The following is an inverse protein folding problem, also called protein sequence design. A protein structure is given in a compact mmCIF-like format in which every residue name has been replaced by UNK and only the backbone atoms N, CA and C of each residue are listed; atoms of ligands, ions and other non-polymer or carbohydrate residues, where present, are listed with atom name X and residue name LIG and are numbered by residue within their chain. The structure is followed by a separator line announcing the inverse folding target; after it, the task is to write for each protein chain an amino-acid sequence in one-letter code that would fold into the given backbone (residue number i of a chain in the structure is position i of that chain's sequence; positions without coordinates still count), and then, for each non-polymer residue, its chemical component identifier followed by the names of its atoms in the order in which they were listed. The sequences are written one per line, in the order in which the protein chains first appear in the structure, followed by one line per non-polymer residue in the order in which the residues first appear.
data_IF_374969443939
#
_entry.id   IF_374969443939
#
_cell.length_a   1.000
_cell.length_b   1.000
_cell.length_c   1.000
_cell.angle_alpha   90.00
_cell.angle_beta   90.00
_cell.angle_gamma   90.00
#
_symmetry.space_group_name_H-M   'P 1'
#
loop_
_entity.id
_entity.type
_entity.pdbx_description
1 polymer ?
#
# COMPACT_ATOMS: atom_id res chain seq x y z
N UNK A 1 -24.45 12.73 16.62
CA UNK A 1 -23.67 12.98 16.10
C UNK A 1 -23.61 11.93 14.33
N UNK A 2 -23.94 13.26 13.68
CA UNK A 2 -23.72 13.21 12.33
C UNK A 2 -22.48 12.77 11.73
N UNK A 3 -21.83 11.78 11.85
CA UNK A 3 -20.32 11.11 11.27
C UNK A 3 -20.53 12.02 9.85
N UNK A 4 -19.67 13.20 9.69
CA UNK A 4 -19.44 13.40 8.02
C UNK A 4 -18.45 12.60 7.79
N UNK A 5 -18.70 11.73 7.19
CA UNK A 5 -17.52 11.23 5.85
C UNK A 5 -16.53 12.01 5.52
N UNK A 6 -15.43 12.85 6.17
CA UNK A 6 -14.65 13.94 5.43
C UNK A 6 -13.70 13.24 4.43
N UNK A 7 -13.66 13.72 3.46
CA UNK A 7 -13.70 12.99 1.72
C UNK A 7 -12.18 12.99 2.55
N UNK A 8 -11.43 11.85 1.74
CA UNK A 8 -9.70 11.94 2.04
C UNK A 8 -8.99 12.84 0.90
N UNK A 9 -8.35 13.78 1.52
CA UNK A 9 -7.20 14.72 1.14
C UNK A 9 -6.62 14.32 -0.56
N UNK A 10 -6.64 15.00 -1.08
CA UNK A 10 -5.74 14.26 -2.38
C UNK A 10 -4.65 13.46 -2.44
N UNK A 11 -3.65 14.00 -1.78
CA UNK A 11 -2.83 13.13 -1.56
C UNK A 11 -2.82 12.01 -0.91
N UNK A 12 -3.71 11.64 0.03
CA UNK A 12 -4.25 10.09 0.12
C UNK A 12 -4.84 9.64 0.00
N UNK A 13 -5.99 10.03 -1.41
CA UNK A 13 -5.68 9.21 -2.70
C UNK A 13 -4.99 9.16 -3.75
N UNK A 14 -4.24 9.97 -3.90
CA UNK A 14 -3.32 9.19 -4.94
C UNK A 14 -2.29 8.26 -4.43
N UNK A 15 -2.38 8.03 -2.47
CA UNK A 15 -1.17 7.57 -2.41
C UNK A 15 -1.97 5.70 -2.15
N UNK A 16 -3.48 5.64 -2.10
CA UNK A 16 -4.20 4.89 -2.05
C UNK A 16 -4.50 4.28 -3.28
N UNK A 17 -4.35 5.60 -4.45
CA UNK A 17 -4.76 4.71 -5.69
C UNK A 17 -3.27 3.92 -6.62
N UNK A 18 -1.80 4.38 -6.27
CA UNK A 18 -0.38 4.34 -6.15
C UNK A 18 -0.61 2.49 -5.91
N UNK A 19 -1.03 2.79 -4.37
CA UNK A 19 -0.73 1.47 -3.67
C UNK A 19 -1.87 0.26 -4.11
N UNK A 20 -2.73 0.65 -4.69
CA UNK A 20 -3.87 0.14 -5.49
C UNK A 20 -2.98 -0.86 -6.21
N UNK A 21 -2.25 0.07 -7.20
CA UNK A 21 -2.15 -0.71 -8.47
C UNK A 21 -0.98 -1.07 -8.26
N UNK A 22 0.42 -1.32 -7.10
CA UNK A 22 1.10 -2.37 -6.82
C UNK A 22 1.06 -2.94 -6.05
N UNK A 23 -0.38 -3.60 -5.70
CA UNK A 23 -1.18 -4.40 -4.98
C UNK A 23 -2.22 -5.37 -5.66
N UNK A 24 -2.34 -4.69 -7.08
CA UNK A 24 -2.63 -5.86 -8.61
C UNK A 24 -1.71 -6.44 -8.87
N UNK A 25 -0.42 -5.96 -8.70
CA UNK A 25 0.90 -6.15 -9.31
C UNK A 25 1.92 -7.30 -8.31
N UNK A 26 1.21 -7.42 -7.36
CA UNK A 26 1.26 -8.42 -6.64
C UNK A 26 0.36 -9.18 -6.61
N UNK A 27 -0.65 -9.35 -7.13
CA UNK A 27 -1.75 -10.40 -7.11
C UNK A 27 -1.37 -11.34 -8.49
N UNK A 28 -1.00 -10.50 -9.24
CA UNK A 28 -1.25 -10.88 -10.76
C UNK A 28 0.61 -11.73 -10.45
N UNK A 29 1.53 -11.23 -9.66
CA UNK A 29 2.34 -12.13 -9.49
C UNK A 29 2.33 -13.21 -8.97
N UNK A 30 1.38 -13.56 -7.77
CA UNK A 30 0.97 -14.61 -7.02
C UNK A 30 -0.04 -15.34 -8.23
N UNK A 31 -0.56 -14.94 -9.10
CA UNK A 31 -1.48 -15.96 -10.08
C UNK A 31 0.09 -16.19 -11.02
N UNK A 32 0.83 -15.33 -11.99
CA UNK A 32 1.76 -15.88 -12.79
C UNK A 32 2.28 -17.33 -11.68
N UNK A 33 2.66 -17.18 -10.41
CA UNK A 33 3.58 -18.14 -9.78
C UNK A 33 2.78 -19.52 -10.10
N UNK A 34 0.88 -19.54 -9.70
CA UNK A 34 -0.26 -20.75 -9.48
C UNK A 34 0.42 -21.30 -11.11
N UNK A 35 -0.07 -20.37 -12.13
CA UNK A 35 0.13 -20.79 -13.69
C UNK A 35 1.34 -21.36 -13.71
N UNK A 36 2.22 -20.93 -13.21
CA UNK A 36 3.87 -21.51 -13.39
C UNK A 36 3.98 -23.09 -12.86
N UNK A 37 3.32 -23.07 -11.99
CA UNK A 37 2.86 -24.38 -11.60
C UNK A 37 2.57 -25.53 -11.87
N UNK A 38 1.09 -24.96 -12.05
CA UNK A 38 0.30 -26.03 -13.25
C UNK A 38 1.12 -25.97 -14.19
N UNK A 39 1.82 -25.43 -15.01
CA UNK A 39 2.93 -25.49 -16.41
C UNK A 39 3.72 -26.63 -16.27
N UNK A 40 4.41 -27.26 -14.16
CA UNK A 40 4.99 -27.89 -14.66
C UNK A 40 5.84 -28.22 -13.78
N UNK A 41 6.43 -26.01 -13.46
CA UNK A 41 7.73 -25.91 -12.54
C UNK A 41 7.62 -26.59 -11.08
N UNK A 42 9.37 -27.11 -11.34
CA UNK A 42 9.33 -28.06 -9.73
C UNK A 42 10.31 -26.60 -9.12
N UNK A 43 10.40 -27.05 -7.63
CA UNK A 43 9.40 -27.72 -6.96
C UNK A 43 8.64 -26.56 -6.48
N UNK A 44 6.95 -27.72 -6.74
CA UNK A 44 5.85 -27.24 -6.69
C UNK A 44 5.21 -26.26 -5.13
N UNK A 45 6.06 -27.12 -4.17
CA UNK A 45 5.51 -26.62 -2.63
C UNK A 45 6.00 -25.31 -2.22
N UNK A 46 7.43 -25.02 -2.63
CA UNK A 46 8.11 -23.79 -2.39
C UNK A 46 7.50 -22.20 -3.13
N UNK A 47 6.91 -22.64 -4.60
CA UNK A 47 6.43 -21.95 -5.23
C UNK A 47 4.92 -21.43 -5.04
N UNK A 48 4.15 -22.46 -4.64
CA UNK A 48 2.90 -22.19 -4.19
C UNK A 48 2.92 -21.63 -2.77
N UNK A 49 3.79 -21.88 -1.87
CA UNK A 49 4.02 -21.45 -0.70
C UNK A 49 4.41 -20.17 -0.69
N UNK A 50 5.18 -19.35 -2.09
CA UNK A 50 5.25 -17.79 -2.31
C UNK A 50 4.20 -17.42 -2.64
N UNK A 51 3.20 -18.12 -3.51
CA UNK A 51 2.11 -17.50 -3.66
C UNK A 51 1.30 -17.26 -3.10
N UNK A 52 1.04 -18.08 -1.93
CA UNK A 52 0.10 -17.74 -1.02
C UNK A 52 -0.06 -16.63 -0.30
N UNK A 53 1.61 -16.49 0.20
CA UNK A 53 1.70 -15.07 1.21
C UNK A 53 2.05 -14.21 0.56
N UNK A 54 2.11 -13.84 -0.91
CA UNK A 54 1.73 -13.02 -1.77
C UNK A 54 0.27 -12.51 -1.59
N UNK A 55 -0.50 -13.25 -2.12
CA UNK A 55 -2.36 -13.40 -2.22
C UNK A 55 -2.39 -12.63 -0.83
N UNK A 56 -2.50 -13.30 0.66
CA UNK A 56 -2.41 -12.73 2.07
C UNK A 56 -2.15 -11.37 1.96
N UNK A 57 -0.97 -11.12 0.98
CA UNK A 57 -0.41 -9.71 2.16
C UNK A 57 -0.59 -8.63 0.99
N UNK A 58 -0.87 -8.49 -0.25
CA UNK A 58 -1.08 -8.25 -1.24
C UNK A 58 -3.15 -7.95 -1.42
N UNK A 59 -3.62 -9.08 -0.93
CA UNK A 59 -5.29 -8.63 -0.64
C UNK A 59 -5.57 -7.99 0.35
N UNK A 60 -4.63 -8.29 1.45
CA UNK A 60 -5.17 -7.29 2.55
C UNK A 60 -4.52 -5.94 2.16
N UNK A 61 -3.93 -5.21 1.41
CA UNK A 61 -3.25 -4.34 0.71
C UNK A 61 -4.15 -3.63 -0.26
N UNK A 62 -4.67 -4.55 -0.92
CA UNK A 62 -5.82 -3.98 -1.42
C UNK A 62 -7.38 -3.67 -0.46
N UNK A 63 -7.48 -4.73 0.04
CA UNK A 63 -8.66 -4.32 1.00
C UNK A 63 -8.38 -2.78 1.32
N UNK A 64 -7.14 -1.91 2.47
CA UNK A 64 -6.78 -1.44 2.55
C UNK A 64 -6.84 -0.38 1.77
N UNK A 65 -6.43 -0.25 0.80
CA UNK A 65 -6.75 1.00 0.14
C UNK A 65 -7.67 0.76 -0.44
N UNK A 66 -8.58 -0.03 -0.77
CA UNK A 66 -10.34 0.66 -1.23
C UNK A 66 -10.95 1.19 0.29
N UNK A 67 -10.81 0.56 1.56
CA UNK A 67 -10.88 1.04 2.70
C UNK A 67 -10.67 2.97 2.72
N UNK A 68 -9.21 2.41 2.25
CA UNK A 68 -8.45 4.34 2.67
C UNK A 68 -9.37 4.96 1.51
N UNK A 69 -9.37 4.56 -0.27
CA UNK A 69 -10.40 5.62 -0.72
C UNK A 69 -11.94 5.92 -0.37
N UNK A 70 -12.37 5.33 0.53
CA UNK A 70 -13.35 4.91 1.46
C UNK A 70 -13.55 6.34 2.43
N UNK A 71 -12.27 6.53 2.83
CA UNK A 71 -12.14 7.45 4.06
C UNK A 71 -11.62 6.73 5.46
N UNK A 72 -11.97 5.50 5.25
CA UNK A 72 -11.76 5.01 6.70
C UNK A 72 -9.89 5.25 7.05
N UNK A 73 -10.23 5.94 8.26
CA UNK A 73 -8.99 6.73 8.55
C UNK A 73 -7.77 5.72 8.98
N UNK A 74 -8.67 4.43 9.50
CA UNK A 74 -7.71 3.20 10.15
C UNK A 74 -6.89 2.22 8.88
N UNK A 75 -7.50 2.73 7.69
CA UNK A 75 -6.91 1.73 6.88
C UNK A 75 -5.50 2.44 6.25
N UNK A 76 -4.82 3.80 6.87
CA UNK A 76 -3.38 4.19 6.55
C UNK A 76 -2.26 3.10 7.23
N UNK A 77 -2.59 2.58 8.45
CA UNK A 77 -1.43 1.74 8.87
C UNK A 77 -1.47 0.51 8.22
N UNK A 78 -2.13 -0.02 7.71
CA UNK A 78 -1.94 -1.47 6.88
C UNK A 78 -0.72 -1.24 5.82
N UNK A 79 -1.38 0.02 4.82
CA UNK A 79 -0.99 0.86 3.34
C UNK A 79 0.63 1.19 4.34
N UNK A 80 0.63 1.75 5.08
CA UNK A 80 2.07 2.25 5.46
C UNK A 80 3.24 0.91 5.72
N UNK A 81 2.42 0.11 6.44
CA UNK A 81 3.33 -1.06 6.87
C UNK A 81 3.73 -1.61 5.52
N UNK A 82 2.92 -1.75 4.42
CA UNK A 82 2.96 -2.60 3.10
C UNK A 82 4.04 -2.26 2.53
N UNK A 83 3.99 -0.77 2.59
CA UNK A 83 5.32 0.03 2.36
C UNK A 83 6.64 0.17 2.80
N UNK A 84 6.79 -0.51 4.17
CA UNK A 84 8.00 -0.15 4.57
C UNK A 84 8.52 -1.84 4.53
N UNK A 85 7.50 -2.82 4.67
CA UNK A 85 8.05 -3.95 4.21
C UNK A 85 8.55 -4.14 2.91
N UNK A 86 7.77 -3.53 1.84
CA UNK A 86 8.29 -3.44 0.11
C UNK A 86 9.65 -2.52 -0.30
N UNK A 87 9.81 -1.49 1.05
CA UNK A 87 10.78 -1.04 0.86
C UNK A 87 12.35 -1.92 1.19
N UNK A 88 12.03 -3.01 2.53
CA UNK A 88 12.93 -4.02 2.57
C UNK A 88 13.14 -5.15 1.47
N UNK A 89 11.94 -5.28 1.18
CA UNK A 89 11.65 -6.26 -0.50
C UNK A 89 12.67 -4.89 -1.63
N UNK A 90 13.09 -3.87 -1.91
CA UNK A 90 13.72 -3.39 -2.86
C UNK A 90 15.04 -3.34 -2.49
N UNK A 91 15.38 -3.08 -0.99
CA UNK A 91 16.82 -3.27 -0.77
C UNK A 91 17.38 -4.63 -1.00
N UNK A 92 16.55 -6.12 -1.27
CA UNK A 92 16.92 -6.88 -1.16
C UNK A 92 17.29 -7.49 -2.86
N UNK A 93 16.37 -6.70 -3.89
CA UNK A 93 16.72 -6.97 -5.05
C UNK A 93 17.32 -5.87 -5.79
N UNK A 94 17.74 -4.45 -5.03
CA UNK A 94 18.82 -3.97 -5.55
C UNK A 94 20.74 -4.47 -5.39
N UNK A 95 20.50 -4.72 -4.06
CA UNK A 95 21.64 -5.79 -3.61
C UNK A 95 22.48 -6.96 -3.68
N UNK A 96 21.05 -7.75 -2.87
CA UNK A 96 21.52 -9.46 -3.03
C UNK A 96 20.76 -9.78 -4.59
N UNK A 97 20.29 -9.50 -4.80
CA UNK A 97 19.25 -10.20 -6.31
C UNK A 97 20.22 -9.50 -7.62
N UNK A 98 21.03 -8.70 -7.23
CA UNK A 98 21.76 -7.63 -8.18
C UNK A 98 20.86 -7.05 -9.48
N UNK A 99 19.75 -6.43 -9.12
CA UNK A 99 18.51 -5.55 -10.43
C UNK A 99 18.40 -4.64 -9.59
N UNK A 100 19.49 -3.74 -9.27
CA UNK A 100 19.42 -2.72 -8.79
C UNK A 100 18.57 -1.32 -9.80
N UNK A 101 18.07 -1.95 -11.02
CA UNK A 101 17.03 -1.19 -12.10
C UNK A 101 15.53 -0.84 -10.76
N UNK A 102 15.64 -2.57 -10.71
CA UNK A 102 13.98 -2.73 -9.98
C UNK A 102 14.19 -1.91 -8.56
N UNK A 103 14.76 -2.68 -7.66
CA UNK A 103 15.09 -2.55 -6.44
C UNK A 103 15.03 -0.54 -6.27
N UNK A 104 15.66 0.50 -7.32
CA UNK A 104 15.22 1.38 -6.96
C UNK A 104 14.09 2.41 -7.29
N UNK A 105 13.15 1.29 -8.72
CA UNK A 105 12.49 1.91 -9.25
C UNK A 105 11.09 1.60 -7.64
N UNK A 106 11.26 0.60 -7.43
CA UNK A 106 10.51 0.17 -6.39
C UNK A 106 10.21 0.65 -4.74
N UNK A 107 12.00 1.15 -4.59
CA UNK A 107 11.95 1.71 -3.33
C UNK A 107 11.87 3.59 -3.34
N UNK A 108 11.93 4.21 -4.56
CA UNK A 108 11.16 5.19 -4.86
C UNK A 108 9.94 5.68 -4.98
N UNK A 109 9.17 4.12 -5.75
CA UNK A 109 7.87 4.17 -5.55
C UNK A 109 7.38 4.51 -4.26
N UNK A 110 7.83 3.51 -3.39
CA UNK A 110 7.12 3.28 -1.73
C UNK A 110 7.21 4.55 -1.33
N UNK A 111 8.56 5.48 -1.20
CA UNK A 111 9.20 6.72 -0.59
C UNK A 111 8.03 7.45 -1.30
N UNK A 112 7.57 7.52 -2.50
CA UNK A 112 6.41 8.47 -2.98
C UNK A 112 5.30 8.07 -2.07
N UNK A 113 4.80 6.81 -2.16
CA UNK A 113 3.56 6.76 -1.26
C UNK A 113 3.30 6.89 0.09
N UNK A 114 5.10 7.12 1.07
CA UNK A 114 4.90 7.20 2.58
C UNK A 114 4.69 9.28 2.34
N UNK A 115 5.34 9.89 1.72
CA UNK A 115 5.34 11.05 1.17
C UNK A 115 3.94 11.94 1.26
N UNK A 116 3.46 11.15 0.27
CA UNK A 116 1.88 11.46 -0.33
C UNK A 116 0.86 11.28 1.26
N UNK A 117 0.76 10.25 1.92
CA UNK A 117 0.52 10.01 3.37
C UNK A 117 1.10 10.50 4.62
N UNK A 118 1.90 11.69 4.89
CA UNK A 118 2.53 11.81 5.29
C UNK A 118 2.65 13.47 5.64
N UNK A 119 2.12 13.64 4.58
CA UNK A 119 1.70 15.29 3.78
C UNK A 119 1.10 15.98 5.37
N UNK A 120 0.23 17.27 5.70
CA UNK A 120 0.19 17.89 6.99
C UNK A 120 -1.18 17.61 6.44
N UNK A 121 -2.09 17.90 5.62
CA UNK A 121 -3.58 17.47 5.61
C UNK A 121 -4.01 15.73 5.72
N UNK A 122 -3.21 15.45 5.00
CA UNK A 122 -3.44 13.56 5.44
C UNK A 122 -3.29 13.65 6.92
N UNK A 123 -1.85 14.00 7.83
CA UNK A 123 -2.19 14.07 8.92
C UNK A 123 -3.46 14.67 10.23
N UNK A 124 -3.44 15.88 9.55
CA UNK A 124 -4.86 16.45 10.05
C UNK A 124 -5.96 15.88 10.11
N UNK A 125 -6.16 15.21 8.78
CA UNK A 125 -7.43 14.50 8.70
C UNK A 125 -7.42 12.87 9.52
N UNK A 126 -6.24 12.38 9.11
CA UNK A 126 -6.29 11.04 9.89
C UNK A 126 -6.23 11.43 11.42
N UNK A 127 -5.88 12.55 12.16
CA UNK A 127 -6.16 12.72 13.55
C UNK A 127 -7.57 13.46 13.70
N UNK A 128 -8.12 13.47 12.70
CA UNK A 128 -9.96 14.26 12.65
C UNK A 128 -9.72 15.40 13.33
N UNK A 129 -8.77 16.68 13.25
CA UNK A 129 -8.31 17.68 13.26
C UNK A 129 -9.07 19.04 12.79
N UNK A 130 -9.18 18.71 11.48
CA UNK A 130 -10.02 19.61 10.70
C UNK A 130 -10.57 20.16 10.89
N UNK A 131 -11.74 19.38 12.08
CA UNK A 131 -12.93 19.72 12.50
C UNK A 131 -12.51 21.11 13.78
N UNK A 132 -11.53 20.96 14.26
CA UNK A 132 -11.16 21.91 15.60
C UNK A 132 -10.85 23.39 14.57
N UNK A 133 -10.58 23.54 13.98
CA UNK A 133 -9.84 24.88 13.27
C UNK A 133 -11.02 25.98 12.78
N UNK A 134 -12.31 25.16 13.02
CA UNK A 134 -13.39 25.98 12.14
C UNK A 134 -14.55 26.56 13.43
N UNK A 135 -14.23 25.58 14.62
CA UNK A 135 -15.14 26.20 15.62
C UNK A 135 -14.22 27.10 16.82
N UNK A 136 -12.54 27.28 16.49
CA UNK A 136 -11.97 28.80 17.08
C UNK A 136 -12.12 30.16 16.48
N UNK A 137 -12.76 30.08 15.61
CA UNK A 137 -13.18 31.25 14.07
C UNK A 137 -14.75 31.72 15.11
N UNK A 138 -15.71 31.04 15.75
CA UNK A 138 -17.29 31.56 15.91
C UNK A 138 -17.13 32.14 17.61
N UNK A 139 -15.40 32.87 18.26
CA UNK A 139 -15.89 33.36 19.25
C UNK A 139 -15.00 34.40 19.41
#
# INVERSE_FOLDING_TARGET
MTTRIQAPPRAVRIASALTFVQALGGIALAVALVIRVIGGSTPAGPILGAAGVLVIWFGGALLATVMLFRGHHGARTPVIVTQLLLIGCAWYAYGPSEQPLLGSLGGIYCVVVLVFLFTRDGRKWALGLDDVSEGDKAD
#
